data_IF_993080875872
#
_entry.id   IF_993080875872
#
_cell.length_a   1.000
_cell.length_b   1.000
_cell.length_c   1.000
_cell.angle_alpha   90.00
_cell.angle_beta   90.00
_cell.angle_gamma   90.00
#
_symmetry.space_group_name_H-M   'P 1'
#
loop_
_entity.id
_entity.type
_entity.pdbx_description
1 polymer ?
#
# COMPACT_ATOMS: atom_id res chain seq x y z
N UNK A 1 -8.38 22.69 12.30
CA UNK A 1 -8.96 22.13 10.96
C UNK A 1 -10.47 21.96 11.61
N UNK A 2 -11.31 22.11 10.47
CA UNK A 2 -12.74 21.51 11.20
C UNK A 2 -13.03 20.28 10.02
N UNK A 3 -13.23 19.38 11.02
CA UNK A 3 -13.58 17.72 10.35
C UNK A 3 -14.64 17.80 9.96
N UNK A 4 -14.11 17.59 8.58
CA UNK A 4 -15.22 17.72 7.34
C UNK A 4 -16.46 16.42 7.27
N UNK A 5 -17.77 16.84 7.11
CA UNK A 5 -18.79 16.04 7.82
C UNK A 5 -18.63 14.29 6.62
N UNK A 6 -19.22 13.11 6.86
CA UNK A 6 -19.07 12.25 5.61
C UNK A 6 -19.55 12.71 4.45
N UNK A 7 -21.16 13.75 4.84
CA UNK A 7 -22.28 14.32 3.50
C UNK A 7 -21.40 14.98 3.00
N UNK A 8 -20.56 16.20 3.62
CA UNK A 8 -19.67 17.23 2.60
C UNK A 8 -18.47 16.23 1.86
N UNK A 9 -17.90 14.88 2.04
CA UNK A 9 -17.19 14.55 1.56
C UNK A 9 -17.95 13.85 0.30
N UNK A 10 -18.75 13.27 0.74
CA UNK A 10 -19.56 12.97 -0.53
C UNK A 10 -20.51 13.82 -1.74
N UNK A 11 -20.30 14.60 -0.84
CA UNK A 11 -21.22 15.89 -2.04
C UNK A 11 -19.85 16.08 -3.06
N UNK A 12 -18.85 16.54 -2.06
CA UNK A 12 -17.96 17.14 -2.95
C UNK A 12 -17.14 16.10 -4.14
N UNK A 13 -17.44 14.72 -3.60
CA UNK A 13 -16.84 13.51 -4.67
C UNK A 13 -17.88 13.37 -6.07
N UNK A 14 -19.50 13.64 -5.48
CA UNK A 14 -20.27 13.67 -6.58
C UNK A 14 -20.75 14.98 -7.70
N UNK A 15 -19.71 16.22 -6.67
CA UNK A 15 -19.42 17.37 -7.79
C UNK A 15 -18.53 17.51 -8.71
N UNK A 16 -17.37 16.59 -7.99
CA UNK A 16 -16.27 15.68 -9.06
C UNK A 16 -16.35 15.09 -10.02
N UNK A 17 -17.39 13.75 -9.86
CA UNK A 17 -18.15 13.11 -10.63
C UNK A 17 -18.78 13.88 -11.50
N UNK A 18 -19.81 14.70 -11.19
CA UNK A 18 -20.47 15.32 -12.21
C UNK A 18 -19.93 16.54 -12.86
N UNK A 19 -18.76 17.15 -12.57
CA UNK A 19 -17.76 17.61 -13.81
C UNK A 19 -17.06 16.86 -14.86
N UNK A 20 -16.97 15.79 -14.02
CA UNK A 20 -16.23 15.06 -15.48
C UNK A 20 -16.78 14.56 -16.14
N UNK A 21 -18.26 14.04 -15.95
CA UNK A 21 -19.40 13.58 -16.95
C UNK A 21 -19.61 14.43 -18.02
N UNK A 22 -19.52 16.18 -17.56
CA UNK A 22 -19.49 17.39 -18.18
C UNK A 22 -18.80 17.85 -19.16
N UNK A 23 -17.85 17.00 -19.01
CA UNK A 23 -16.49 18.13 -20.16
C UNK A 23 -15.97 17.12 -21.16
N UNK A 24 -17.09 17.28 -21.92
CA UNK A 24 -17.03 17.33 -23.80
C UNK A 24 -15.39 16.10 -23.92
N UNK A 25 -16.23 15.12 -23.71
CA UNK A 25 -14.82 14.01 -24.28
C UNK A 25 -14.21 14.18 -23.61
N UNK A 26 -13.03 14.79 -23.13
CA UNK A 26 -11.41 14.78 -22.83
C UNK A 26 -11.57 14.03 -21.45
N UNK A 27 -11.16 12.71 -21.68
CA UNK A 27 -10.81 11.34 -20.41
C UNK A 27 -10.34 12.36 -19.10
N UNK A 28 -10.72 12.17 -17.91
CA UNK A 28 -9.69 12.94 -16.93
C UNK A 28 -8.66 11.57 -16.83
N UNK A 29 -7.53 11.96 -16.25
CA UNK A 29 -6.58 11.01 -16.13
C UNK A 29 -7.07 10.47 -15.15
N UNK A 30 -6.51 9.15 -14.89
CA UNK A 30 -6.97 8.15 -14.10
C UNK A 30 -5.95 8.52 -12.91
N UNK A 31 -6.60 8.42 -12.05
CA UNK A 31 -5.88 8.44 -10.52
C UNK A 31 -5.59 7.51 -9.56
N UNK A 32 -4.77 7.16 -9.22
CA UNK A 32 -3.11 6.63 -8.72
C UNK A 32 -3.22 6.14 -7.14
N UNK A 33 -3.90 5.44 -6.30
CA UNK A 33 -3.31 5.49 -4.52
C UNK A 33 -2.78 4.40 -4.57
N UNK A 34 -1.66 4.13 -3.73
CA UNK A 34 -0.57 3.21 -2.99
C UNK A 34 -1.22 3.17 -1.57
N UNK A 35 -1.45 2.31 -0.91
CA UNK A 35 -1.87 1.70 0.48
C UNK A 35 -0.48 1.46 0.97
N UNK A 36 0.35 1.86 1.35
CA UNK A 36 1.72 0.91 2.28
C UNK A 36 1.23 0.93 3.83
N UNK A 37 2.20 0.63 4.12
CA UNK A 37 2.07 0.59 6.06
C UNK A 37 2.94 -1.08 6.24
N UNK A 38 2.93 -1.01 7.89
CA UNK A 38 3.57 -2.24 8.03
C UNK A 38 2.51 -3.75 8.06
N UNK A 39 2.77 -4.89 7.96
CA UNK A 39 2.03 -5.87 8.41
C UNK A 39 1.04 -5.78 9.50
N UNK A 40 0.19 -6.95 9.32
CA UNK A 40 -0.96 -6.81 9.98
C UNK A 40 -1.96 -5.32 10.35
N UNK A 41 -1.19 -4.34 9.93
CA UNK A 41 -2.17 -3.05 10.30
C UNK A 41 -3.39 -2.48 9.22
N UNK A 42 -3.81 -3.52 8.64
CA UNK A 42 -5.28 -3.83 7.12
C UNK A 42 -5.07 -2.89 6.41
N UNK A 43 -3.64 -3.22 5.95
CA UNK A 43 -3.93 -2.58 4.12
C UNK A 43 -4.67 -3.29 2.86
N UNK A 44 -4.71 -4.17 3.16
CA UNK A 44 -6.14 -4.84 2.39
C UNK A 44 -7.18 -5.31 2.53
N UNK A 45 -7.62 -4.92 3.98
CA UNK A 45 -9.11 -4.20 4.58
C UNK A 45 -9.20 -2.92 4.05
N UNK A 46 -8.69 -2.12 4.06
CA UNK A 46 -8.83 -0.50 3.79
C UNK A 46 -8.38 -0.19 2.67
N UNK A 47 -8.02 -1.09 1.66
CA UNK A 47 -7.93 -1.04 0.15
C UNK A 47 -9.40 -1.75 -0.34
N UNK A 48 -10.18 -2.49 -0.10
CA UNK A 48 -10.56 -2.90 -0.29
C UNK A 48 -12.21 -2.07 0.23
N UNK A 49 -11.83 -1.56 1.29
CA UNK A 49 -12.97 -0.88 1.47
C UNK A 49 -12.93 0.82 0.87
N UNK A 50 -11.89 1.11 0.62
CA UNK A 50 -11.58 2.33 -0.25
C UNK A 50 -12.20 2.04 -1.56
N UNK A 51 -12.07 0.84 -2.11
CA UNK A 51 -12.76 0.39 -3.88
C UNK A 51 -14.24 0.50 -3.60
N UNK A 52 -14.65 -0.15 -2.51
CA UNK A 52 -16.16 0.01 -2.67
C UNK A 52 -16.77 1.31 -2.26
N UNK A 53 -15.88 1.75 -1.09
CA UNK A 53 -16.73 3.04 -1.04
C UNK A 53 -16.27 4.28 -2.71
N UNK A 54 -15.65 3.77 -3.12
CA UNK A 54 -15.54 4.69 -4.69
C UNK A 54 -16.81 4.36 -5.67
N UNK A 55 -16.78 3.31 -5.51
CA UNK A 55 -17.73 2.07 -6.41
C UNK A 55 -18.84 2.40 -6.30
N UNK A 56 -19.52 2.50 -4.87
CA UNK A 56 -20.76 3.13 -4.47
C UNK A 56 -21.27 4.50 -4.81
N UNK A 57 -19.80 5.39 -4.92
CA UNK A 57 -20.14 6.38 -5.23
C UNK A 57 -20.00 6.90 -7.48
N UNK A 58 -20.31 5.61 -7.84
CA UNK A 58 -20.40 5.54 -9.18
C UNK A 58 -18.82 5.41 -10.14
N UNK A 59 -17.69 5.45 -9.37
CA UNK A 59 -16.18 5.46 -10.01
C UNK A 59 -15.92 3.99 -10.11
N UNK A 60 -15.38 4.22 -11.79
CA UNK A 60 -14.72 2.55 -12.21
C UNK A 60 -13.41 2.67 -11.10
N UNK A 61 -13.31 1.72 -10.71
CA UNK A 61 -11.87 1.24 -9.77
C UNK A 61 -11.53 -0.22 -9.82
N UNK A 62 -10.32 -0.14 -10.18
CA UNK A 62 -9.61 -1.30 -9.85
C UNK A 62 -8.62 -1.33 -8.32
N UNK A 63 -8.28 -2.57 -8.09
CA UNK A 63 -7.34 -2.76 -7.04
C UNK A 63 -6.69 -3.86 -7.31
N UNK A 64 -5.46 -3.77 -7.27
CA UNK A 64 -4.06 -4.55 -7.61
C UNK A 64 -3.37 -4.80 -6.17
N UNK A 65 -3.62 -5.90 -5.59
CA UNK A 65 -2.56 -6.12 -4.47
C UNK A 65 -1.41 -6.77 -4.75
N UNK A 66 -0.12 -6.30 -4.04
CA UNK A 66 1.17 -6.61 -5.10
C UNK A 66 1.75 -7.62 -3.61
N UNK A 67 2.75 -8.76 -3.91
CA UNK A 67 2.70 -9.38 -5.48
C UNK A 67 1.61 -10.34 -5.49
N UNK A 68 1.70 -10.18 -6.74
CA UNK A 68 0.11 -10.66 -7.57
C UNK A 68 0.71 -12.43 -7.07
N UNK A 69 0.81 -13.37 -6.44
CA UNK A 69 1.15 -14.56 -6.17
C UNK A 69 0.53 -16.00 -7.42
N UNK A 70 -0.38 -15.36 -8.44
CA UNK A 70 -1.26 -16.32 -9.03
C UNK A 70 -0.77 -16.11 -9.99
N UNK A 71 0.08 -15.37 -10.11
CA UNK A 71 0.92 -14.67 -11.83
C UNK A 71 2.00 -15.62 -12.09
N UNK A 72 2.78 -16.05 -13.21
CA UNK A 72 4.15 -16.46 -13.07
C UNK A 72 5.09 -15.78 -12.42
N UNK A 73 5.10 -14.53 -12.15
CA UNK A 73 6.26 -13.68 -11.69
C UNK A 73 6.13 -13.76 -10.20
N UNK A 74 4.93 -14.07 -9.66
CA UNK A 74 4.28 -14.18 -8.19
C UNK A 74 5.30 -15.50 -7.71
N UNK A 75 5.49 -16.33 -8.40
CA UNK A 75 5.88 -17.79 -8.00
C UNK A 75 7.74 -17.49 -8.03
N UNK A 76 7.90 -16.76 -8.87
CA UNK A 76 9.32 -15.98 -8.68
C UNK A 76 9.77 -15.77 -7.06
N UNK A 77 8.40 -14.22 -6.73
CA UNK A 77 8.75 -14.48 -5.43
C UNK A 77 8.46 -14.87 -4.33
N UNK A 78 7.64 -16.11 -4.36
CA UNK A 78 7.38 -16.84 -3.59
C UNK A 78 9.18 -17.81 -3.19
N UNK A 79 9.62 -17.66 -4.32
CA UNK A 79 11.05 -18.17 -4.11
C UNK A 79 11.83 -17.65 -3.54
N UNK A 80 11.61 -16.35 -3.34
CA UNK A 80 12.43 -15.73 -2.76
C UNK A 80 12.14 -15.39 -1.31
N UNK A 81 10.36 -15.60 -1.10
CA UNK A 81 10.21 -15.26 0.60
C UNK A 81 10.73 -16.43 1.17
N UNK A 82 10.60 -17.88 0.49
CA UNK A 82 10.59 -18.71 0.92
C UNK A 82 12.31 -19.41 1.41
N UNK A 83 13.31 -18.43 1.14
CA UNK A 83 14.61 -18.71 0.90
C UNK A 83 15.28 -19.38 -0.24
N UNK A 84 14.40 -19.96 -1.31
CA UNK A 84 14.75 -20.61 -2.00
C UNK A 84 15.69 -20.04 -3.22
N UNK A 85 16.21 -19.01 -3.01
CA UNK A 85 17.75 -18.62 -3.35
C UNK A 85 18.88 -18.37 -2.67
N UNK A 86 18.77 -19.03 -1.50
CA UNK A 86 19.61 -19.04 -0.22
C UNK A 86 19.00 -18.17 0.56
N UNK A 87 19.65 -17.45 1.84
CA UNK A 87 19.41 -17.01 3.09
C UNK A 87 19.09 -15.13 2.47
N UNK A 88 17.46 -14.90 2.67
CA UNK A 88 17.57 -13.72 1.81
C UNK A 88 17.88 -12.43 2.81
N UNK A 89 18.83 -12.59 3.68
CA UNK A 89 19.83 -11.68 4.27
C UNK A 89 21.33 -11.77 3.73
N UNK A 90 21.55 -12.46 3.18
CA UNK A 90 23.28 -13.12 3.05
C UNK A 90 22.74 -12.01 1.09
N UNK A 91 21.75 -12.42 0.70
CA UNK A 91 21.54 -12.05 -0.58
C UNK A 91 21.26 -10.11 -0.63
N UNK A 92 21.96 -9.83 -1.48
CA UNK A 92 22.42 -8.14 -1.96
C UNK A 92 21.15 -7.69 -1.99
N UNK A 93 20.73 -6.99 -0.77
CA UNK A 93 18.88 -6.49 -0.70
C UNK A 93 18.52 -5.59 -2.23
N UNK A 94 19.33 -5.36 -3.59
CA UNK A 94 18.77 -4.52 -4.50
C UNK A 94 18.47 -5.62 -5.36
N UNK A 95 19.13 -7.01 -5.15
CA UNK A 95 18.81 -7.89 -6.60
C UNK A 95 17.49 -8.72 -6.21
N UNK A 96 17.39 -8.74 -3.96
CA UNK A 96 16.71 -9.19 -3.98
C UNK A 96 14.92 -8.72 -4.25
N UNK A 97 15.11 -7.15 -4.46
CA UNK A 97 14.08 -6.74 -5.33
C UNK A 97 13.41 -6.82 -6.23
N UNK A 98 14.43 -7.32 -7.19
CA UNK A 98 13.85 -7.54 -9.08
C UNK A 98 12.98 -8.35 -9.29
N UNK A 99 12.50 -9.32 -8.40
CA UNK A 99 11.64 -10.36 -8.18
C UNK A 99 10.19 -9.94 -8.03
N UNK A 100 9.97 -8.97 -7.20
CA UNK A 100 8.76 -7.97 -6.93
C UNK A 100 8.56 -6.69 -8.27
N UNK A 101 9.83 -6.47 -8.82
CA UNK A 101 9.77 -5.77 -9.83
C UNK A 101 9.33 -6.15 -11.40
N UNK A 102 9.91 -7.31 -11.47
CA UNK A 102 9.01 -8.02 -12.48
C UNK A 102 7.82 -8.57 -12.39
N UNK A 103 7.55 -8.57 -11.18
CA UNK A 103 5.46 -9.17 -10.57
C UNK A 103 4.99 -7.62 -11.13
N UNK A 104 5.50 -6.65 -11.27
CA UNK A 104 4.68 -5.19 -11.61
C UNK A 104 4.58 -4.93 -12.61
N UNK A 105 6.02 -5.42 -13.28
CA UNK A 105 6.38 -5.41 -14.43
C UNK A 105 5.10 -6.24 -15.74
N UNK A 106 5.20 -7.45 -15.10
CA UNK A 106 4.16 -8.26 -15.59
C UNK A 106 2.77 -7.90 -15.65
N UNK A 107 1.92 -7.15 -14.16
CA UNK A 107 1.02 -6.79 -13.91
C UNK A 107 0.72 -5.48 -14.60
N UNK A 108 1.54 -4.37 -15.02
CA UNK A 108 1.13 -3.14 -14.82
C UNK A 108 1.74 -3.11 -16.61
N UNK A 109 2.21 -3.58 -17.05
CA UNK A 109 2.78 -3.52 -18.66
C UNK A 109 2.42 -4.42 -19.50
N UNK A 110 2.65 -6.10 -19.31
CA UNK A 110 2.52 -7.01 -20.22
C UNK A 110 1.29 -7.38 -19.91
N UNK A 111 0.09 -7.32 -19.11
CA UNK A 111 -1.17 -7.53 -19.02
C UNK A 111 -1.33 -6.45 -19.20
N UNK A 112 -1.75 -5.99 -19.99
CA UNK A 112 -2.25 -4.53 -20.56
C UNK A 112 -3.97 -5.22 -20.32
N UNK A 113 -4.27 -6.12 -20.46
CA UNK A 113 -5.82 -6.84 -20.19
C UNK A 113 -5.72 -7.01 -18.80
N UNK A 114 -4.88 -7.16 -17.89
CA UNK A 114 -4.96 -7.15 -16.30
C UNK A 114 -5.83 -5.92 -16.04
N UNK A 115 -5.31 -4.89 -16.23
CA UNK A 115 -6.10 -3.32 -16.54
C UNK A 115 -7.70 -3.39 -16.72
N UNK A 116 -8.01 -4.64 -18.11
CA UNK A 116 -9.30 -4.52 -18.33
C UNK A 116 -9.73 -5.65 -17.61
N UNK A 117 -9.04 -7.10 -16.78
CA UNK A 117 -9.72 -8.38 -17.07
C UNK A 117 -9.70 -8.33 -15.10
N UNK A 118 -9.54 -7.47 -14.38
CA UNK A 118 -9.23 -7.90 -12.80
C UNK A 118 -10.64 -7.96 -12.06
N UNK A 119 -11.31 -7.17 -12.53
CA UNK A 119 -13.17 -6.75 -11.94
C UNK A 119 -14.23 -8.43 -12.59
N UNK A 120 -13.65 -9.35 -12.88
CA UNK A 120 -13.88 -10.74 -12.70
C UNK A 120 -15.07 -11.20 -11.55
N UNK A 121 -14.69 -10.83 -10.77
CA UNK A 121 -15.25 -10.81 -9.66
C UNK A 121 -16.89 -10.21 -8.81
N UNK A 122 -16.99 -9.11 -9.42
CA UNK A 122 -18.04 -8.35 -9.72
C UNK A 122 -19.09 -8.91 -10.43
N UNK A 123 -20.31 -9.05 -10.14
CA UNK A 123 -21.54 -8.81 -10.78
C UNK A 123 -21.94 -7.87 -11.81
N UNK A 124 -21.04 -7.32 -12.07
CA UNK A 124 -20.71 -6.39 -13.16
C UNK A 124 -21.11 -6.38 -14.67
N UNK A 125 -21.51 -6.72 -15.37
CA UNK A 125 -22.35 -6.87 -16.74
C UNK A 125 -21.03 -5.76 -17.08
N UNK A 126 -19.98 -6.31 -17.99
CA UNK A 126 -19.40 -5.05 -18.58
C UNK A 126 -20.51 -4.90 -19.85
N UNK A 127 -20.88 -3.47 -19.74
CA UNK A 127 -21.62 -2.96 -20.54
C UNK A 127 -21.32 -2.36 -21.93
N UNK A 128 -20.07 -3.03 -22.68
CA UNK A 128 -19.28 -2.98 -23.96
C UNK A 128 -18.53 -1.41 -24.15
N UNK A 129 -18.24 -0.57 -23.10
CA UNK A 129 -18.35 0.60 -22.67
C UNK A 129 -16.52 0.78 -22.50
N UNK A 130 -15.95 1.47 -23.60
CA UNK A 130 -14.47 2.33 -23.57
C UNK A 130 -14.25 2.62 -22.33
N UNK A 131 -14.96 2.28 -21.17
CA UNK A 131 -15.25 3.94 -20.00
C UNK A 131 -13.68 3.62 -18.89
N UNK A 132 -12.93 4.94 -19.14
CA UNK A 132 -11.36 4.84 -18.83
C UNK A 132 -11.81 4.66 -17.26
N UNK A 133 -10.53 3.98 -16.72
CA UNK A 133 -10.79 3.50 -15.08
C UNK A 133 -10.38 5.12 -14.61
N UNK A 134 -11.10 4.97 -13.48
CA UNK A 134 -10.90 6.55 -12.31
C UNK A 134 -9.96 6.55 -11.31
N UNK A 135 -9.86 5.49 -11.09
CA UNK A 135 -8.88 5.03 -9.51
C UNK A 135 -8.71 4.05 -9.97
N UNK A 136 -7.13 3.78 -9.54
CA UNK A 136 -6.37 2.07 -9.50
C UNK A 136 -6.12 3.00 -8.07
N UNK A 137 -6.16 1.63 -7.35
CA UNK A 137 -5.87 1.65 -5.67
C UNK A 137 -4.57 0.15 -5.83
N UNK A 138 -3.35 0.49 -5.67
CA UNK A 138 -2.40 -0.10 -5.28
C UNK A 138 -2.18 -0.68 -3.95
N UNK A 139 -2.46 -1.73 -3.31
CA UNK A 139 -2.05 -2.59 -2.43
C UNK A 139 -0.54 -2.94 -2.05
N UNK A 140 -0.09 -2.44 -1.75
CA UNK A 140 1.93 -2.32 -1.94
C UNK A 140 1.87 -1.73 -2.78
N UNK A 141 3.07 -1.33 -3.18
CA UNK A 141 3.62 -0.49 -4.34
C UNK A 141 5.32 -0.74 -4.44
N UNK A 142 6.08 0.47 -5.61
CA UNK A 142 7.02 0.29 -5.37
C UNK A 142 7.54 0.88 -3.76
N UNK A 143 7.00 1.73 -3.14
CA UNK A 143 7.74 2.37 -1.73
C UNK A 143 8.00 0.85 -0.64
N UNK A 144 6.81 -0.09 -1.56
CA UNK A 144 7.24 -1.13 -0.14
C UNK A 144 8.71 -1.42 -0.51
N UNK A 145 9.10 -1.57 -2.01
CA UNK A 145 10.30 -2.08 -2.07
C UNK A 145 11.45 -1.42 -1.52
N UNK A 146 11.61 -0.25 -1.50
CA UNK A 146 12.49 0.77 -1.05
C UNK A 146 12.51 0.48 0.54
N UNK A 147 11.61 0.46 1.43
CA UNK A 147 11.35 0.11 2.62
C UNK A 147 11.78 -1.20 2.88
N UNK A 148 11.58 -2.40 2.25
CA UNK A 148 11.88 -3.98 2.46
C UNK A 148 13.16 -3.91 2.09
N UNK A 149 13.90 -3.35 1.25
CA UNK A 149 15.23 -3.06 0.59
C UNK A 149 16.33 -2.86 2.02
N UNK A 150 15.71 -1.38 2.19
CA UNK A 150 16.43 -0.73 3.64
C UNK A 150 16.30 -1.56 4.72
N UNK A 151 14.93 -2.08 5.27
CA UNK A 151 15.08 -3.42 6.19
C UNK A 151 16.55 -4.32 6.00
N UNK A 152 16.31 -4.95 5.22
CA UNK A 152 17.65 -5.73 5.20
C UNK A 152 18.96 -5.29 5.30
N UNK A 153 19.29 -3.93 5.48
CA UNK A 153 20.41 -3.46 5.59
C UNK A 153 20.29 -3.17 7.24
N UNK A 154 21.67 -3.04 8.22
CA UNK A 154 21.58 -2.82 9.70
C UNK A 154 20.90 -1.64 9.85
N UNK A 155 20.73 -1.53 10.82
CA UNK A 155 20.24 -1.05 11.62
C UNK A 155 20.34 1.01 11.67
N UNK A 156 21.43 0.83 11.08
CA UNK A 156 21.75 2.84 11.24
C UNK A 156 22.89 2.94 9.20
N UNK A 157 21.18 2.37 8.59
CA UNK A 157 21.53 3.33 7.18
C UNK A 157 21.82 4.45 7.10
N UNK A 158 22.36 5.05 6.90
CA UNK A 158 22.81 6.68 6.77
C UNK A 158 21.83 7.10 5.42
N UNK A 159 21.58 8.24 5.73
CA UNK A 159 20.56 9.13 4.67
C UNK A 159 21.23 9.14 2.99
N UNK A 160 22.94 8.97 2.96
CA UNK A 160 22.92 8.95 1.49
C UNK A 160 22.92 7.27 1.05
N UNK A 161 22.68 6.62 1.94
CA UNK A 161 22.32 4.96 1.68
C UNK A 161 21.03 4.32 1.42
N UNK A 162 19.78 5.89 2.20
CA UNK A 162 18.86 5.88 2.03
C UNK A 162 18.34 6.35 0.59
N UNK A 163 19.14 7.69 0.22
CA UNK A 163 18.71 8.33 -0.96
C UNK A 163 19.27 7.15 -2.14
N UNK A 164 20.71 6.10 -2.22
CA UNK A 164 21.08 5.68 -3.09
C UNK A 164 19.96 4.57 -3.71
N UNK A 165 19.18 4.10 -2.66
CA UNK A 165 18.32 2.87 -2.82
C UNK A 165 16.89 3.49 -3.73
N UNK A 166 16.79 4.27 -3.12
CA UNK A 166 15.31 5.29 -3.71
C UNK A 166 15.68 5.80 -4.91
N UNK A 167 16.85 6.39 -5.25
CA UNK A 167 17.25 6.78 -6.52
C UNK A 167 17.19 5.60 -7.41
N UNK A 168 17.76 4.45 -7.22
CA UNK A 168 17.86 3.01 -7.74
C UNK A 168 16.31 2.53 -8.24
N UNK A 169 15.69 2.47 -6.99
CA UNK A 169 13.97 1.71 -7.13
C UNK A 169 13.48 2.65 -8.10
N UNK A 170 13.71 3.68 -7.92
CA UNK A 170 12.66 4.94 -8.25
C UNK A 170 12.61 4.62 -9.52
N UNK A 171 14.11 5.05 -10.31
CA UNK A 171 14.63 5.51 -11.44
C UNK A 171 14.25 4.18 -12.16
N UNK A 172 14.35 2.66 -11.91
CA UNK A 172 14.16 1.63 -12.69
C UNK A 172 12.85 1.34 -12.59
N UNK A 173 11.99 1.83 -11.44
CA UNK A 173 10.26 1.68 -11.65
C UNK A 173 9.63 2.89 -12.67
N UNK A 174 10.06 3.86 -11.97
CA UNK A 174 9.22 5.25 -12.64
C UNK A 174 10.01 5.72 -13.88
N UNK A 175 10.98 5.77 -13.99
CA UNK A 175 12.08 6.23 -15.17
C UNK A 175 12.46 5.10 -16.24
N UNK A 176 12.21 4.21 -15.91
CA UNK A 176 12.96 3.39 -17.06
C UNK A 176 11.39 2.44 -17.40
N UNK A 177 10.76 1.64 -16.55
CA UNK A 177 9.86 0.77 -16.64
C UNK A 177 8.76 2.32 -16.57
N UNK A 178 8.44 2.98 -16.41
CA UNK A 178 7.58 4.20 -16.75
C UNK A 178 6.08 3.39 -16.04
N UNK A 179 6.14 3.29 -15.11
CA UNK A 179 5.19 2.38 -13.78
C UNK A 179 4.05 4.28 -13.44
N UNK A 180 2.63 4.20 -13.21
CA UNK A 180 2.62 4.87 -12.87
C UNK A 180 2.81 5.57 -11.42
N UNK A 181 3.37 7.09 -11.57
CA UNK A 181 3.52 7.71 -9.64
C UNK A 181 2.16 7.58 -8.93
N UNK A 182 2.00 7.13 -7.94
CA UNK A 182 1.20 7.73 -7.33
C UNK A 182 0.66 8.91 -7.43
N UNK A 183 -0.39 9.45 -7.45
CA UNK A 183 -1.15 10.86 -7.05
C UNK A 183 -1.23 11.06 -5.44
N UNK A 184 -1.80 9.80 -4.88
CA UNK A 184 -1.92 10.02 -3.36
C UNK A 184 -1.08 8.13 -2.89
N UNK A 185 0.15 8.44 -1.86
CA UNK A 185 0.39 7.20 -1.48
C UNK A 185 0.08 7.56 0.84
N UNK A 186 -1.00 6.29 0.74
CA UNK A 186 -1.41 6.21 1.97
C UNK A 186 -0.62 5.43 2.96
N UNK A 187 -0.13 5.95 4.35
CA UNK A 187 0.59 4.89 4.75
C UNK A 187 0.17 4.63 6.35
N UNK A 188 -0.55 3.46 6.45
CA UNK A 188 -1.18 3.23 7.85
C UNK A 188 -0.08 2.52 8.95
N UNK A 189 0.27 3.23 9.57
CA UNK A 189 1.22 3.14 10.60
C UNK A 189 0.66 2.86 12.13
N UNK A 190 1.25 2.02 13.05
CA UNK A 190 0.82 1.62 14.33
C UNK A 190 2.34 1.57 15.30
N UNK A 191 1.93 1.21 16.16
CA UNK A 191 2.79 0.88 17.11
C UNK A 191 3.36 -0.44 17.07
N UNK A 192 5.04 -0.88 16.99
CA UNK A 192 5.38 -2.20 17.19
C UNK A 192 4.51 -2.79 17.95
N UNK A 193 4.71 -2.86 18.94
CA UNK A 193 4.38 -4.03 19.85
C UNK A 193 2.68 -4.63 19.04
N UNK A 194 2.03 -3.51 19.04
CA UNK A 194 0.56 -3.52 18.48
C UNK A 194 0.50 -4.23 16.47
N UNK A 195 1.50 -3.99 15.83
CA UNK A 195 1.74 -4.44 14.85
C UNK A 195 2.17 -6.42 14.82
N UNK A 196 3.16 -6.67 15.94
CA UNK A 196 3.49 -8.00 16.40
C UNK A 196 1.93 -8.56 16.93
N UNK A 197 1.50 -7.60 18.08
CA UNK A 197 0.15 -8.56 18.50
C UNK A 197 -1.09 -9.05 17.38
N UNK A 198 -1.28 -7.85 16.51
CA UNK A 198 -1.98 -8.37 15.40
C UNK A 198 -1.60 -9.35 14.67
N UNK A 199 -0.04 -9.62 13.87
CA UNK A 199 0.47 -10.28 13.20
C UNK A 199 0.10 -11.74 13.75
N UNK A 200 0.43 -11.74 14.80
CA UNK A 200 0.33 -13.06 15.94
C UNK A 200 -1.02 -13.91 16.25
N UNK A 201 -2.30 -12.82 16.43
CA UNK A 201 -3.35 -13.31 16.51
C UNK A 201 -4.15 -13.13 15.04
N UNK A 202 -3.25 -13.22 14.05
CA UNK A 202 -3.77 -13.73 12.83
C UNK A 202 -4.16 -15.17 12.95
N UNK A 203 -5.62 -15.41 12.20
CA UNK A 203 -5.81 -16.99 12.05
C UNK A 203 -5.12 -17.53 10.71
N UNK A 204 -3.66 -17.83 10.45
CA UNK A 204 -2.88 -18.02 9.84
C UNK A 204 -3.65 -19.44 9.18
N UNK A 205 -4.48 -19.36 7.58
CA UNK A 205 -4.87 -20.36 7.00
C UNK A 205 -3.76 -20.55 6.78
N UNK A 206 -3.28 -22.06 6.67
CA UNK A 206 -2.08 -22.97 6.13
C UNK A 206 -1.01 -22.11 5.41
N UNK A 207 -0.57 -20.96 5.52
CA UNK A 207 0.17 -20.52 4.75
C UNK A 207 2.05 -21.03 5.79
N UNK A 208 2.64 -21.31 5.23
CA UNK A 208 4.16 -21.52 5.96
C UNK A 208 4.61 -19.94 6.14
N UNK A 209 5.05 -19.57 7.24
CA UNK A 209 5.87 -18.54 7.60
C UNK A 209 6.41 -17.67 6.38
N UNK A 210 6.27 -16.76 5.90
CA UNK A 210 7.32 -16.10 5.20
C UNK A 210 9.07 -16.05 5.83
N UNK A 211 9.95 -16.31 5.28
CA UNK A 211 11.46 -16.16 5.90
C UNK A 211 11.34 -14.82 6.99
N UNK A 212 11.09 -14.05 5.96
CA UNK A 212 11.26 -12.19 6.30
C UNK A 212 10.22 -12.41 7.70
N UNK A 213 9.17 -12.80 7.86
CA UNK A 213 8.15 -12.35 8.80
C UNK A 213 8.47 -12.94 10.14
N UNK A 214 9.85 -14.19 10.38
CA UNK A 214 10.06 -15.00 11.12
C UNK A 214 11.18 -14.27 11.95
N UNK A 215 12.43 -13.21 10.93
CA UNK A 215 13.07 -12.19 11.32
C UNK A 215 12.66 -11.24 12.08
N UNK A 216 12.79 -11.24 13.59
CA UNK A 216 11.96 -9.69 14.27
C UNK A 216 12.69 -8.36 14.30
N UNK A 217 14.26 -9.22 14.30
CA UNK A 217 15.17 -7.81 14.47
C UNK A 217 15.16 -7.03 12.52
N UNK A 218 14.31 -8.17 11.22
CA UNK A 218 14.05 -7.09 10.31
C UNK A 218 12.91 -6.63 10.13
N UNK A 219 11.99 -6.90 10.87
CA UNK A 219 10.74 -6.53 11.21
C UNK A 219 10.47 -5.46 12.19
N UNK A 220 11.11 -5.22 12.90
CA UNK A 220 11.53 -4.37 13.96
C UNK A 220 12.04 -2.79 12.81
N UNK A 221 13.32 -3.03 12.23
CA UNK A 221 13.79 -2.15 10.93
C UNK A 221 12.35 -1.44 10.53
N UNK A 222 11.90 -2.38 9.57
CA UNK A 222 10.48 -2.20 8.20
C UNK A 222 10.03 -1.70 9.00
N UNK A 223 9.32 -1.74 10.69
CA UNK A 223 8.55 -0.96 11.35
C UNK A 223 9.19 0.66 11.75
N UNK A 224 10.43 0.33 12.50
CA UNK A 224 11.34 1.56 12.40
C UNK A 224 11.18 3.08 11.28
N UNK A 225 11.46 2.05 10.05
CA UNK A 225 11.83 3.02 8.83
C UNK A 225 10.46 3.66 8.14
N UNK A 226 9.25 3.26 8.54
CA UNK A 226 7.98 3.55 8.23
C UNK A 226 7.50 4.48 9.22
N UNK A 227 7.47 3.89 10.61
CA UNK A 227 7.43 4.83 11.64
C UNK A 227 8.26 6.23 11.81
N UNK A 228 9.07 6.46 11.43
CA UNK A 228 10.11 7.29 11.67
C UNK A 228 10.03 8.21 10.83
N UNK A 229 9.49 7.47 9.35
CA UNK A 229 9.04 8.24 8.57
C UNK A 229 10.52 8.16 7.35
N UNK A 230 11.13 7.62 7.10
CA UNK A 230 13.02 7.55 7.21
C UNK A 230 12.63 7.78 5.39
N UNK A 231 11.92 6.94 4.72
CA UNK A 231 12.18 6.92 3.51
C UNK A 231 11.37 8.83 2.99
N UNK A 232 10.35 8.97 3.37
CA UNK A 232 9.51 9.92 3.44
C UNK A 232 10.07 10.97 3.72
N UNK A 233 10.98 11.26 4.48
CA UNK A 233 11.52 12.53 4.89
C UNK A 233 12.92 12.88 4.04
N UNK A 234 13.33 11.71 3.14
CA UNK A 234 14.21 11.87 2.59
C UNK A 234 14.17 12.53 1.21
N UNK A 235 15.30 13.81 0.95
CA UNK A 235 14.75 14.67 -0.15
C UNK A 235 15.05 13.59 -1.60
N UNK A 236 15.50 12.56 -1.69
CA UNK A 236 15.65 11.66 -2.90
C UNK A 236 13.87 11.57 -3.10
N UNK A 237 13.34 10.89 -2.19
CA UNK A 237 11.39 10.71 -2.43
C UNK A 237 10.74 11.78 -2.45
N UNK A 238 11.35 13.23 -2.14
CA UNK A 238 10.49 14.54 -2.28
C UNK A 238 10.67 14.58 -3.53
N UNK A 239 11.77 14.41 -4.48
CA UNK A 239 12.50 14.77 -5.90
C UNK A 239 11.15 13.92 -6.63
N UNK A 240 10.46 13.24 -6.57
CA UNK A 240 9.37 12.42 -7.14
C UNK A 240 7.81 12.99 -7.33
N UNK A 241 7.78 14.30 -6.23
CA UNK A 241 6.67 14.80 -5.86
C UNK A 241 5.02 13.99 -5.67
N UNK A 242 5.53 13.04 -4.92
CA UNK A 242 4.49 11.83 -4.96
C UNK A 242 3.78 12.51 -3.26
N UNK A 243 2.75 12.78 -3.29
CA UNK A 243 1.69 13.11 -2.06
C UNK A 243 1.71 11.90 -1.01
N UNK A 244 2.02 12.09 0.35
CA UNK A 244 1.56 11.36 1.34
C UNK A 244 1.00 11.36 2.21
N UNK A 245 -0.10 10.60 2.64
CA UNK A 245 -0.75 10.36 4.00
C UNK A 245 -0.24 9.84 4.88
N UNK A 246 0.09 9.90 6.52
CA UNK A 246 0.41 8.94 7.38
C UNK A 246 -0.61 9.07 8.43
N UNK A 247 -1.57 7.68 8.44
CA UNK A 247 -2.08 7.34 9.29
C UNK A 247 -2.41 6.78 10.31
N UNK A 248 -2.30 7.16 11.76
CA UNK A 248 -1.89 6.13 12.77
C UNK A 248 -3.44 5.42 12.86
N UNK A 249 -3.49 4.15 12.76
CA UNK A 249 -4.81 3.60 12.29
C UNK A 249 -5.04 3.11 14.13
N UNK A 250 -4.34 3.43 15.12
CA UNK A 250 -4.34 2.43 17.12
C UNK A 250 -5.42 4.12 17.25
N UNK A 251 -6.04 3.54 17.66
CA UNK A 251 -7.12 4.22 19.21
C UNK A 251 -6.32 4.58 20.25
N UNK A 252 -6.52 5.94 20.69
CA UNK A 252 -5.43 6.42 21.69
C UNK A 252 -5.06 5.41 22.60
N UNK A 253 -6.44 5.36 23.09
CA UNK A 253 -6.20 3.85 24.50
C UNK A 253 -4.85 2.94 24.68
N UNK A 254 -5.07 2.45 23.57
CA UNK A 254 -3.92 1.85 22.83
C UNK A 254 -2.23 2.05 22.18
N UNK A 255 -2.10 3.27 22.64
CA UNK A 255 -0.93 3.82 21.83
C UNK A 255 0.20 3.31 23.30
N UNK A 256 1.11 2.97 22.49
CA UNK A 256 2.18 2.65 24.00
C UNK A 256 2.05 1.20 24.57
N UNK A 257 1.03 0.83 24.07
CA UNK A 257 0.94 -0.46 25.01
C UNK A 257 1.82 -1.65 25.20
N UNK A 258 2.11 -2.10 26.43
CA UNK A 258 2.92 -3.23 26.30
C UNK A 258 2.58 -4.25 25.51
N UNK A 259 3.32 -5.23 25.32
CA UNK A 259 3.25 -6.31 24.11
C UNK A 259 2.21 -7.53 25.49
N UNK A 260 3.07 -7.32 26.99
CA UNK A 260 2.53 -8.24 27.97
C UNK A 260 1.17 -7.58 28.03
N UNK A 261 0.88 -6.60 28.23
CA UNK A 261 -0.47 -6.00 28.77
C UNK A 261 -1.49 -6.45 27.26
N UNK A 262 -1.10 -5.97 26.19
CA UNK A 262 -1.84 -6.90 25.19
C UNK A 262 -2.38 -8.41 25.47
N UNK A 263 -1.18 -9.00 25.41
CA UNK A 263 -1.41 -10.47 25.82
C UNK A 263 -2.21 -10.65 27.29
N UNK A 264 -2.07 -10.60 28.02
CA UNK A 264 -2.97 -10.71 28.90
C UNK A 264 -4.86 -10.18 28.37
N UNK A 265 -4.85 -8.91 28.52
CA UNK A 265 -6.38 -8.33 28.22
C UNK A 265 -6.74 -9.14 26.89
N UNK A 266 -5.94 -9.87 25.50
CA UNK A 266 -5.97 -10.30 24.65
C UNK A 266 -7.67 -9.50 24.17
N UNK A 267 -7.33 -8.20 23.68
CA UNK A 267 -8.06 -7.44 22.76
C UNK A 267 -8.57 -7.73 21.49
N UNK A 268 -9.66 -7.41 20.73
CA UNK A 268 -9.87 -7.68 19.54
C UNK A 268 -9.47 -6.64 18.64
N UNK A 269 -9.56 -7.08 17.61
CA UNK A 269 -9.09 -5.86 16.30
C UNK A 269 -10.02 -4.67 16.50
N UNK A 270 -10.93 -4.95 16.36
CA UNK A 270 -12.22 -3.20 16.60
C UNK A 270 -12.30 -2.57 17.74
N UNK A 271 -11.25 -3.44 19.11
CA UNK A 271 -11.36 -2.45 20.11
C UNK A 271 -9.75 -2.00 19.80
N UNK A 272 -8.49 -2.35 18.98
CA UNK A 272 -7.80 -1.48 19.31
C UNK A 272 -7.62 -0.90 17.99
N UNK A 273 -8.00 -1.01 16.76
CA UNK A 273 -8.20 -0.76 15.50
C UNK A 273 -9.00 0.64 15.75
N UNK A 274 -9.22 2.10 15.10
CA UNK A 274 -9.89 2.62 14.73
C UNK A 274 -11.25 2.30 13.64
N UNK A 275 -11.92 2.63 13.68
CA UNK A 275 -12.87 1.95 12.34
C UNK A 275 -12.69 2.41 11.39
N UNK A 276 -12.75 1.78 10.31
CA UNK A 276 -12.36 2.01 9.05
C UNK A 276 -13.26 3.08 8.40
N UNK A 277 -14.18 3.43 8.71
CA UNK A 277 -14.57 4.75 8.34
C UNK A 277 -13.81 5.82 8.89
N UNK A 278 -13.37 5.73 9.99
CA UNK A 278 -12.65 6.85 9.93
C UNK A 278 -11.48 7.51 9.03
N UNK A 279 -10.77 6.08 9.02
CA UNK A 279 -9.49 5.66 8.44
C UNK A 279 -9.90 6.63 6.64
N UNK A 280 -11.17 5.57 6.67
CA UNK A 280 -11.88 6.20 4.64
C UNK A 280 -11.73 8.16 4.50
N UNK A 281 -12.60 8.05 5.92
CA UNK A 281 -12.57 9.73 5.47
C UNK A 281 -11.06 10.57 5.45
N UNK A 282 -10.43 9.88 6.10
CA UNK A 282 -8.71 10.57 6.04
C UNK A 282 -8.79 10.81 4.66
N UNK A 283 -8.67 10.19 4.46
CA UNK A 283 -8.04 9.44 2.67
C UNK A 283 -9.16 10.21 1.95
N UNK A 284 -10.30 10.13 1.69
CA UNK A 284 -11.13 10.78 1.30
C UNK A 284 -10.62 12.71 1.18
N UNK A 285 -10.35 13.04 2.63
CA UNK A 285 -9.93 14.25 2.83
C UNK A 285 -9.07 14.30 1.91
N UNK A 286 -7.82 14.15 1.97
CA UNK A 286 -6.62 14.30 1.49
C UNK A 286 -6.91 14.35 -0.08
N UNK A 287 -7.53 13.00 -0.69
CA UNK A 287 -7.61 13.03 -2.10
C UNK A 287 -8.52 14.01 -2.40
N UNK A 288 -9.81 14.62 -2.22
CA UNK A 288 -10.17 16.01 -2.66
C UNK A 288 -9.06 17.29 -2.74
N UNK A 289 -8.25 17.23 -1.37
CA UNK A 289 -7.01 18.24 -1.48
C UNK A 289 -5.78 18.03 -2.91
N UNK A 290 -5.81 16.77 -3.38
CA UNK A 290 -4.86 16.27 -3.98
C UNK A 290 -5.51 16.51 -5.60
N UNK A 291 -6.79 16.94 -5.74
CA UNK A 291 -7.15 17.11 -6.97
C UNK A 291 -7.71 18.34 -7.16
#
# INVERSE_FOLDING_TARGET
MKRTSKIELEDTLEEYLKYRLTDNGNTTKTKFIAIEGMDGVGKEYTSNKLRKYLTDLGFYVKLISFPVYSSCTGEEVKKVLSGSFGDPFEVNPLLAAFPFILDRYNSIVVNEDYFREVDLDLDLEWDGSDRAVDFVIFDRYVTSNVIYTLARNNKDVTPKEISKVINTLFSIEYDLLNFPKPDLEVILTTDPNISDYLRSTRKSKDTKKDVNEVNLDYMDNVNRIINDKIVYKNKAFKNYHINNLHIDVVKNKYKDVSSTLLSLEKPTYSKILKSSDIVINEILSELIKTF
#
